data_IF_078546880887
#
_entry.id   IF_078546880887
#
_cell.length_a   1.000
_cell.length_b   1.000
_cell.length_c   1.000
_cell.angle_alpha   90.00
_cell.angle_beta   90.00
_cell.angle_gamma   90.00
#
_symmetry.space_group_name_H-M   'P 1'
#
loop_
_entity.id
_entity.type
_entity.pdbx_description
1 polymer ?
#
# COMPACT_ATOMS: atom_id res chain seq x y z
N UNK A 1 2.64 3.07 22.21
CA UNK A 1 1.84 1.64 22.17
C UNK A 1 0.82 1.58 24.09
N UNK A 2 2.37 2.27 25.05
CA UNK A 2 1.82 2.38 26.26
C UNK A 2 0.12 3.39 26.50
N UNK A 3 0.06 4.15 25.34
CA UNK A 3 -1.22 5.16 25.43
C UNK A 3 -2.38 4.35 25.56
N UNK A 4 -2.46 3.26 24.86
CA UNK A 4 -3.87 2.36 24.77
C UNK A 4 -3.92 1.38 25.40
N UNK A 5 -3.04 0.84 26.78
CA UNK A 5 -3.03 0.13 28.04
C UNK A 5 -3.78 1.40 28.81
N UNK A 6 -4.02 0.56 29.97
CA UNK A 6 -4.39 1.37 31.14
C UNK A 6 -3.74 2.14 31.70
N UNK A 7 -3.88 3.55 32.04
CA UNK A 7 -2.97 4.35 32.41
C UNK A 7 -1.85 3.78 33.49
N UNK A 8 -0.83 4.42 34.04
CA UNK A 8 -0.27 3.88 35.25
C UNK A 8 -0.44 5.28 36.00
N UNK A 9 -0.33 4.85 37.71
CA UNK A 9 -0.91 6.33 38.81
C UNK A 9 -0.29 7.22 38.44
N UNK A 10 0.68 7.36 38.23
CA UNK A 10 1.27 9.00 37.98
C UNK A 10 1.57 9.15 36.36
N UNK A 11 0.94 8.46 35.18
CA UNK A 11 1.06 8.67 33.89
C UNK A 11 0.64 10.74 33.84
N UNK A 12 1.12 10.81 33.27
CA UNK A 12 1.33 12.42 32.85
C UNK A 12 0.12 13.00 31.85
N UNK A 13 0.54 11.94 30.24
CA UNK A 13 -0.59 12.31 29.13
C UNK A 13 -1.23 11.10 29.20
N UNK A 14 -2.79 10.92 28.93
CA UNK A 14 -3.57 9.81 28.76
C UNK A 14 -4.07 10.44 27.46
N UNK A 15 -4.42 9.22 26.47
CA UNK A 15 -4.81 9.42 25.54
C UNK A 15 -6.25 8.83 25.32
N UNK A 16 -7.16 9.81 25.68
CA UNK A 16 -8.77 9.91 25.56
C UNK A 16 -9.24 10.15 24.18
N UNK A 17 -10.28 8.97 23.81
CA UNK A 17 -10.63 8.12 24.66
C UNK A 17 -9.77 6.55 24.59
N UNK A 18 -8.80 6.74 23.61
CA UNK A 18 -7.23 5.90 23.49
C UNK A 18 -7.55 4.79 24.64
N UNK A 19 -7.55 5.25 26.14
CA UNK A 19 -7.02 4.52 27.28
C UNK A 19 -7.83 3.50 27.54
N UNK A 20 -6.65 1.89 27.41
CA UNK A 20 -7.39 1.02 27.77
C UNK A 20 -8.06 0.24 26.69
N UNK A 21 -7.80 0.55 25.35
CA UNK A 21 -9.04 -0.21 24.64
C UNK A 21 -8.14 -0.89 24.15
N UNK A 22 -7.03 -1.09 24.11
CA UNK A 22 -5.51 -2.14 23.29
C UNK A 22 -5.85 -2.56 21.94
N UNK A 23 -6.28 -1.24 21.24
CA UNK A 23 -6.27 -1.29 19.81
C UNK A 23 -5.03 -1.93 19.13
N UNK A 24 -5.19 -2.59 18.32
CA UNK A 24 -3.99 -3.42 17.80
C UNK A 24 -3.17 -2.50 16.75
N UNK A 25 -2.07 -2.11 17.16
CA UNK A 25 -1.18 -1.44 16.32
C UNK A 25 -0.62 -1.88 15.51
N UNK A 26 -0.39 -1.24 14.15
CA UNK A 26 0.36 -1.47 13.06
C UNK A 26 1.79 -0.34 12.77
N UNK A 27 2.36 -1.41 12.48
CA UNK A 27 3.46 -0.25 11.66
C UNK A 27 3.32 -0.31 10.20
N UNK A 28 3.28 1.05 9.86
CA UNK A 28 3.21 1.17 8.43
C UNK A 28 4.52 1.79 7.51
N UNK A 29 4.90 1.50 6.31
CA UNK A 29 6.41 2.08 6.37
C UNK A 29 6.52 1.40 4.72
N UNK A 30 7.76 2.32 4.25
CA UNK A 30 8.02 1.68 2.86
C UNK A 30 9.48 1.63 2.72
N UNK A 31 10.55 1.45 3.89
CA UNK A 31 11.48 1.71 4.16
C UNK A 31 12.37 0.66 5.16
N UNK A 32 13.28 0.05 5.15
CA UNK A 32 14.10 -0.80 5.73
C UNK A 32 13.93 -0.37 7.01
N UNK A 33 14.07 0.28 7.50
CA UNK A 33 14.31 1.09 9.02
C UNK A 33 12.50 0.58 9.67
N UNK A 34 11.37 1.20 8.78
CA UNK A 34 10.14 0.64 9.19
C UNK A 34 9.90 -0.84 9.38
N UNK A 35 10.48 -1.77 8.25
CA UNK A 35 10.43 -3.19 8.52
C UNK A 35 11.33 -3.88 9.77
N UNK A 36 12.75 -2.89 10.23
CA UNK A 36 13.22 -3.71 11.28
C UNK A 36 12.71 -3.04 12.10
N UNK A 37 12.69 -1.55 12.74
CA UNK A 37 11.52 -1.12 14.01
C UNK A 37 10.24 -2.27 14.21
N UNK A 38 9.40 -2.43 13.32
CA UNK A 38 8.32 -3.40 13.34
C UNK A 38 8.75 -4.91 13.83
N UNK A 39 9.93 -5.32 13.51
CA UNK A 39 10.44 -6.86 13.85
C UNK A 39 10.98 -6.42 15.32
N UNK A 40 11.67 -5.83 15.28
CA UNK A 40 11.92 -5.47 17.02
C UNK A 40 10.73 -5.22 17.92
N UNK A 41 9.60 -4.73 17.80
CA UNK A 41 8.91 -3.88 17.95
C UNK A 41 7.58 -5.39 18.47
N UNK A 42 7.84 -6.57 17.58
CA UNK A 42 7.17 -8.03 17.53
C UNK A 42 5.52 -7.01 16.84
N UNK A 43 5.61 -6.47 15.79
CA UNK A 43 4.33 -5.89 15.39
C UNK A 43 3.55 -6.23 14.23
N UNK A 44 2.59 -5.97 13.88
CA UNK A 44 2.31 -6.62 12.20
C UNK A 44 2.83 -5.49 11.15
N UNK A 45 3.27 -5.44 10.01
CA UNK A 45 4.18 -4.54 9.59
C UNK A 45 3.07 -4.70 7.99
N UNK A 46 2.98 -3.04 7.52
CA UNK A 46 2.19 -2.92 6.18
C UNK A 46 3.11 -2.14 5.60
N UNK A 47 3.74 -2.54 4.96
CA UNK A 47 4.39 -2.15 3.30
C UNK A 47 3.80 -1.33 2.31
N UNK A 48 3.79 0.03 2.53
CA UNK A 48 3.48 0.73 1.14
C UNK A 48 4.06 0.69 0.13
N UNK A 49 3.76 -0.53 -0.69
CA UNK A 49 4.79 -0.84 -1.95
C UNK A 49 4.03 0.10 -3.23
N UNK A 50 3.55 0.53 -2.92
CA UNK A 50 2.57 2.17 -4.02
C UNK A 50 3.62 3.04 -4.06
N UNK A 51 4.78 3.71 -2.74
CA UNK A 51 5.39 4.40 -2.76
C UNK A 51 6.95 4.00 -3.33
N UNK A 52 7.18 2.62 -2.53
CA UNK A 52 8.69 1.81 -2.78
C UNK A 52 8.60 0.40 -3.10
N UNK A 53 8.29 0.23 -4.68
CA UNK A 53 7.76 -1.14 -4.86
C UNK A 53 9.39 -1.89 -4.67
N UNK A 54 10.45 -1.17 -5.08
CA UNK A 54 11.51 -1.86 -5.18
C UNK A 54 12.11 -2.78 -3.50
N UNK A 55 11.58 -1.57 -3.24
CA UNK A 55 12.82 -2.33 -1.93
C UNK A 55 11.55 -3.42 -0.80
N UNK A 56 10.47 -3.82 -1.32
CA UNK A 56 9.25 -4.39 -0.82
C UNK A 56 10.18 -5.73 -0.12
N UNK A 57 10.76 -6.53 -1.26
CA UNK A 57 11.36 -7.46 -1.37
C UNK A 57 12.05 -7.89 0.25
N UNK A 58 13.10 -6.70 -0.32
CA UNK A 58 13.63 -6.30 0.87
C UNK A 58 13.67 -6.44 2.45
N UNK A 59 12.44 -5.60 2.58
CA UNK A 59 12.14 -5.24 3.93
C UNK A 59 11.20 -6.00 4.18
N UNK A 60 10.48 -6.88 3.65
CA UNK A 60 10.05 -8.36 4.12
C UNK A 60 10.44 -9.06 4.29
N UNK A 61 11.98 -9.63 3.93
CA UNK A 61 12.98 -10.47 4.31
C UNK A 61 13.60 -9.84 5.99
N UNK A 62 13.81 -8.70 5.41
CA UNK A 62 14.24 -8.03 6.98
C UNK A 62 13.43 -8.18 8.04
N UNK A 63 12.28 -7.95 7.80
CA UNK A 63 11.22 -7.96 8.45
C UNK A 63 11.28 -9.08 9.80
N UNK A 64 11.09 -10.32 8.43
CA UNK A 64 11.12 -11.73 8.66
C UNK A 64 12.51 -12.25 9.49
N UNK A 65 13.29 -11.98 9.39
CA UNK A 65 14.67 -12.43 10.00
C UNK A 65 14.90 -11.53 11.13
N UNK A 66 14.14 -11.03 11.37
CA UNK A 66 14.73 -9.59 12.62
C UNK A 66 13.38 -10.16 13.61
N UNK A 67 12.17 -10.74 13.31
CA UNK A 67 10.99 -10.94 14.24
C UNK A 67 11.08 -11.71 15.36
N UNK A 68 10.86 -10.46 16.65
CA UNK A 68 11.12 -10.71 18.16
C UNK A 68 9.64 -11.01 17.84
N UNK A 69 9.31 -12.42 18.67
CA UNK A 69 7.84 -12.33 19.18
C UNK A 69 7.48 -11.77 20.31
N UNK A 70 6.34 -10.78 20.10
CA UNK A 70 5.69 -9.97 21.19
C UNK A 70 4.63 -10.48 21.89
N UNK A 71 3.56 -9.81 23.18
CA UNK A 71 2.57 -9.81 23.49
C UNK A 71 1.13 -9.50 22.11
N UNK A 72 2.19 -9.07 21.22
CA UNK A 72 1.12 -8.47 19.87
C UNK A 72 0.99 -9.39 19.04
N UNK A 73 2.08 -10.36 18.80
CA UNK A 73 2.07 -11.53 17.82
C UNK A 73 3.48 -12.57 18.13
N UNK A 74 2.91 -13.78 18.17
CA UNK A 74 4.10 -14.88 18.02
C UNK A 74 4.52 -15.00 16.80
N UNK A 75 3.83 -14.46 15.56
CA UNK A 75 5.00 -14.92 14.33
C UNK A 75 4.58 -13.49 13.09
N UNK A 76 5.37 -13.39 12.86
CA UNK A 76 5.32 -12.39 11.40
C UNK A 76 4.32 -12.19 10.89
N UNK A 77 3.49 -10.88 10.80
CA UNK A 77 2.46 -10.65 10.17
C UNK A 77 2.17 -9.33 8.91
N UNK A 78 2.02 -10.02 7.41
CA UNK A 78 2.86 -9.11 6.69
C UNK A 78 1.71 -8.41 5.74
N UNK A 79 1.40 -7.02 5.69
CA UNK A 79 0.36 -6.26 4.89
C UNK A 79 0.96 -5.79 3.88
N UNK A 80 0.57 -6.08 2.23
CA UNK A 80 1.22 -5.30 1.49
C UNK A 80 0.37 -4.39 0.78
N UNK A 81 0.38 -2.90 0.47
CA UNK A 81 -0.55 -1.72 0.12
C UNK A 81 -0.42 -2.51 -1.46
N UNK A 82 -1.59 -2.22 -2.48
CA UNK A 82 -2.01 -2.63 -3.72
C UNK A 82 -2.50 -1.99 -4.38
N UNK A 83 -2.33 -0.91 -5.34
CA UNK A 83 -2.82 -0.33 -6.10
C UNK A 83 -3.98 -1.02 -7.01
N UNK A 84 -5.40 -0.65 -7.25
CA UNK A 84 -5.87 -1.53 -8.27
C UNK A 84 -7.14 -0.93 -8.91
N UNK A 85 -7.74 -1.36 -10.04
CA UNK A 85 -8.45 -1.06 -10.97
C UNK A 85 -9.17 -2.19 -11.68
N UNK A 86 -9.93 -2.19 -11.03
CA UNK A 86 -10.85 -3.59 -11.58
C UNK A 86 -11.98 -3.25 -12.66
N UNK A 87 -12.43 -4.02 -13.39
CA UNK A 87 -13.78 -3.53 -14.53
C UNK A 87 -13.77 -4.83 -15.08
N UNK A 88 -14.44 -4.79 -15.84
CA UNK A 88 -15.69 -5.60 -16.65
C UNK A 88 -14.37 -6.75 -17.66
N UNK A 89 -13.72 -5.48 -18.20
CA UNK A 89 -12.89 -5.76 -19.58
C UNK A 89 -11.50 -5.43 -19.16
N UNK A 90 -10.19 -6.43 -19.35
CA UNK A 90 -8.91 -5.10 -19.06
C UNK A 90 -8.89 -4.26 -19.83
N UNK A 91 -9.74 -3.76 -21.19
CA UNK A 91 -9.75 -2.60 -21.70
C UNK A 91 -9.93 -1.63 -20.75
N UNK A 92 -11.57 -2.03 -20.42
CA UNK A 92 -12.10 -0.75 -19.54
C UNK A 92 -11.31 -0.62 -18.49
N UNK A 93 -10.30 -1.58 -17.42
CA UNK A 93 -9.67 -0.95 -16.62
C UNK A 93 -8.52 -0.18 -16.88
N UNK A 94 -7.75 -0.27 -18.30
CA UNK A 94 -6.78 0.54 -18.27
C UNK A 94 -7.39 1.87 -18.37
N UNK A 95 -8.50 1.59 -19.25
CA UNK A 95 -8.93 3.07 -19.49
C UNK A 95 -9.39 4.01 -18.55
N UNK A 96 -9.83 3.37 -17.54
CA UNK A 96 -10.12 3.96 -16.02
C UNK A 96 -8.75 4.22 -15.37
N UNK A 97 -7.92 3.72 -15.66
CA UNK A 97 -6.60 3.88 -14.67
C UNK A 97 -5.75 5.19 -15.41
N UNK A 98 -6.05 5.44 -16.57
CA UNK A 98 -5.35 6.76 -17.14
C UNK A 98 -5.59 8.02 -16.12
N UNK A 99 -6.84 8.18 -15.19
CA UNK A 99 -6.73 9.01 -13.90
C UNK A 99 -5.96 8.83 -13.24
N UNK A 100 -5.58 7.61 -12.90
CA UNK A 100 -4.53 7.01 -11.62
C UNK A 100 -2.83 7.83 -12.37
N UNK A 101 -2.70 7.30 -13.42
CA UNK A 101 -1.74 7.80 -14.03
C UNK A 101 -1.73 8.94 -14.54
N UNK A 102 -2.38 9.84 -14.60
CA UNK A 102 -2.76 11.14 -14.76
C UNK A 102 -2.10 12.12 -13.14
N UNK A 103 -2.99 11.54 -12.11
CA UNK A 103 -2.81 11.83 -10.56
C UNK A 103 -0.88 11.67 -10.41
N UNK A 104 -0.42 10.73 -10.77
CA UNK A 104 0.64 10.42 -10.23
C UNK A 104 2.08 11.12 -11.44
N UNK A 105 1.27 11.30 -12.51
CA UNK A 105 2.19 12.44 -13.71
C UNK A 105 2.20 13.70 -12.74
N UNK A 106 0.96 13.97 -12.21
CA UNK A 106 0.75 15.90 -12.00
C UNK A 106 1.49 15.74 -10.62
N UNK A 107 1.89 14.87 -9.77
CA UNK A 107 2.64 14.75 -8.25
C UNK A 107 4.24 14.79 -8.58
N UNK A 108 4.40 13.95 -10.13
CA UNK A 108 6.06 14.00 -10.43
C UNK A 108 6.32 15.67 -10.80
N UNK A 109 5.88 16.45 -11.77
CA UNK A 109 5.34 17.77 -11.54
C UNK A 109 4.97 18.80 -10.82
N UNK A 110 4.85 18.48 -9.27
CA UNK A 110 4.48 19.65 -8.62
C UNK A 110 3.26 20.20 -8.81
N UNK A 111 2.50 19.13 -9.54
CA UNK A 111 0.75 20.12 -9.97
C UNK A 111 0.01 19.47 -8.32
N UNK A 112 -1.38 19.99 -8.88
CA UNK A 112 -2.44 19.22 -8.01
C UNK A 112 -2.80 17.79 -7.93
N UNK A 113 -2.94 17.05 -6.97
CA UNK A 113 -3.50 15.83 -6.89
C UNK A 113 -4.70 15.23 -7.04
N UNK A 114 -5.61 16.47 -7.73
CA UNK A 114 -7.02 16.29 -7.85
C UNK A 114 -6.81 15.15 -8.91
N UNK A 115 -7.94 14.25 -8.80
CA UNK A 115 -8.30 12.97 -9.57
C UNK A 115 -8.54 13.86 -10.88
N UNK A 116 -8.18 13.22 -12.47
CA UNK A 116 -8.99 14.03 -13.42
C UNK A 116 -9.85 12.72 -14.16
N UNK A 117 -10.65 13.04 -14.80
CA UNK A 117 -11.37 12.28 -15.91
C UNK A 117 -10.68 11.45 -16.58
N UNK A 118 -10.52 9.96 -16.69
CA UNK A 118 -10.13 9.17 -17.99
C UNK A 118 -9.65 9.71 -19.14
N UNK A 119 -8.64 9.14 -19.78
CA UNK A 119 -8.66 9.65 -20.88
C UNK A 119 -8.02 8.29 -22.20
N UNK A 120 -8.81 8.63 -23.31
CA UNK A 120 -9.06 7.14 -24.34
C UNK A 120 -7.29 6.94 -24.42
N UNK A 121 -6.27 7.53 -23.93
CA UNK A 121 -4.80 7.73 -24.29
C UNK A 121 -4.22 8.17 -23.47
N UNK A 122 -2.91 8.11 -22.66
CA UNK A 122 -2.21 8.54 -21.94
C UNK A 122 -0.87 9.12 -23.23
N UNK A 123 -1.06 9.02 -24.33
CA UNK A 123 0.12 9.65 -25.65
C UNK A 123 -0.08 11.05 -25.54
N UNK A 124 1.03 11.55 -25.81
CA UNK A 124 1.32 12.63 -25.84
C UNK A 124 1.04 13.87 -24.44
N UNK A 125 0.85 13.41 -23.33
CA UNK A 125 0.35 13.71 -21.79
C UNK A 125 1.37 13.60 -21.44
N UNK A 126 2.47 12.19 -21.63
CA UNK A 126 3.68 12.18 -20.89
C UNK A 126 5.15 11.81 -21.75
N UNK A 127 5.84 12.18 -21.49
CA UNK A 127 7.35 11.89 -22.16
C UNK A 127 8.03 10.66 -21.86
N UNK A 128 8.76 9.70 -22.95
CA UNK A 128 9.45 8.39 -22.24
C UNK A 128 9.81 8.24 -20.58
N UNK A 129 10.55 9.30 -20.56
CA UNK A 129 10.84 9.27 -19.20
C UNK A 129 9.95 9.20 -18.30
N UNK A 130 8.76 10.22 -18.47
CA UNK A 130 7.47 10.10 -17.05
C UNK A 130 6.49 8.83 -17.10
N UNK A 131 6.41 8.54 -18.53
CA UNK A 131 5.80 7.04 -18.48
C UNK A 131 6.78 5.42 -17.94
N UNK A 132 8.22 5.66 -17.83
CA UNK A 132 8.79 5.07 -17.51
C UNK A 132 8.92 4.69 -15.81
N UNK A 133 8.60 6.39 -15.24
CA UNK A 133 8.61 6.30 -13.88
C UNK A 133 6.86 6.18 -13.31
N UNK A 134 5.42 6.69 -14.02
CA UNK A 134 4.83 6.08 -13.99
C UNK A 134 4.46 4.58 -13.66
N UNK A 135 5.83 3.76 -14.70
CA UNK A 135 5.09 2.48 -14.67
C UNK A 135 5.97 1.67 -13.49
N UNK A 136 6.74 2.46 -13.37
CA UNK A 136 7.82 2.02 -12.01
C UNK A 136 7.00 2.25 -11.13
N UNK A 137 6.19 3.77 -10.15
CA UNK A 137 4.89 3.21 -9.37
C UNK A 137 4.30 2.88 -9.13
N UNK A 138 4.12 2.24 -10.21
CA UNK A 138 2.46 1.21 -10.93
C UNK A 138 3.25 -0.35 -10.53
N UNK A 139 4.38 -0.42 -10.25
CA UNK A 139 4.99 -1.67 -10.72
C UNK A 139 3.96 -2.90 -9.97
N UNK A 140 4.06 -2.54 -8.87
CA UNK A 140 2.58 -3.80 -8.15
C UNK A 140 1.37 -3.16 -8.30
N UNK A 141 1.28 -2.49 -8.90
CA UNK A 141 -0.91 -2.35 -8.88
C UNK A 141 -1.25 -4.01 -9.96
N UNK A 142 -2.56 -3.66 -9.69
CA UNK A 142 -3.43 -4.84 -10.53
C UNK A 142 -4.48 -4.50 -11.53
N UNK A 143 -4.28 -3.94 -12.63
CA UNK A 143 -5.52 -3.52 -13.54
C UNK A 143 -5.96 -4.31 -14.50
N UNK A 144 -6.94 -4.41 -14.75
CA UNK A 144 -7.61 -5.33 -15.62
C UNK A 144 -9.14 -5.64 -15.48
N UNK A 145 -9.50 -6.80 -15.51
CA UNK A 145 -10.84 -7.78 -15.46
C UNK A 145 -10.70 -8.53 -14.08
N UNK A 146 -11.41 -9.00 -13.84
CA UNK A 146 -11.47 -10.24 -12.56
C UNK A 146 -10.59 -10.71 -12.45
N UNK A 147 -10.06 -11.00 -13.89
CA UNK A 147 -9.77 -13.09 -14.20
C UNK A 147 -7.88 -12.11 -13.90
N UNK A 148 -7.54 -11.32 -14.70
CA UNK A 148 -5.96 -11.24 -14.70
C UNK A 148 -6.07 -10.15 -13.20
N UNK A 149 -6.90 -9.27 -12.48
CA UNK A 149 -6.67 -8.97 -11.45
C UNK A 149 -6.36 -10.08 -10.42
N UNK A 150 -7.35 -11.44 -10.33
CA UNK A 150 -7.04 -12.44 -9.55
C UNK A 150 -5.73 -12.87 -9.94
N UNK A 151 -4.78 -13.71 -10.90
CA UNK A 151 -3.82 -14.11 -11.61
C UNK A 151 -2.81 -13.39 -10.96
N UNK A 152 -2.84 -12.00 -11.16
CA UNK A 152 -1.73 -11.14 -10.65
C UNK A 152 -1.32 -10.69 -9.33
N UNK A 153 -2.97 -11.22 -8.34
CA UNK A 153 -2.39 -11.19 -7.23
C UNK A 153 -1.64 -12.73 -6.49
N UNK A 154 -2.42 -13.78 -7.00
CA UNK A 154 -1.75 -15.21 -6.91
C UNK A 154 -0.24 -15.15 -7.15
N UNK A 155 0.58 -14.24 -8.68
CA UNK A 155 1.62 -14.22 -8.20
C UNK A 155 2.45 -13.10 -7.09
N UNK A 156 1.83 -12.33 -6.50
CA UNK A 156 2.30 -11.58 -5.39
C UNK A 156 2.08 -12.02 -4.52
N UNK A 157 1.22 -13.07 -3.95
CA UNK A 157 1.43 -13.77 -3.36
C UNK A 157 2.31 -15.07 -3.36
N UNK A 158 2.69 -15.59 -4.09
CA UNK A 158 3.50 -16.45 -4.29
C UNK A 158 4.83 -16.16 -4.23
N UNK A 159 5.22 -14.39 -4.59
CA UNK A 159 6.41 -14.37 -4.48
C UNK A 159 6.50 -13.71 -2.92
N UNK A 160 5.79 -12.89 -2.65
CA UNK A 160 5.68 -12.28 -1.07
C UNK A 160 5.55 -12.63 0.35
N UNK A 161 4.90 -13.96 -0.28
CA UNK A 161 3.83 -14.79 0.74
C UNK A 161 4.01 -13.87 2.01
N UNK A 162 2.89 -12.96 1.49
CA UNK A 162 2.17 -11.80 2.72
C UNK A 162 0.85 -12.21 3.18
N UNK A 163 0.19 -12.53 3.91
CA UNK A 163 -0.77 -12.55 4.85
C UNK A 163 -2.35 -11.73 4.26
N UNK A 164 -1.87 -10.33 4.18
CA UNK A 164 -2.71 -9.14 3.76
C UNK A 164 -2.75 -8.51 2.49
N UNK A 165 -3.93 -7.95 1.76
CA UNK A 165 -3.34 -7.13 0.42
C UNK A 165 -4.68 -5.83 1.27
N UNK A 166 -3.87 -4.40 1.21
CA UNK A 166 -4.37 -2.92 1.06
C UNK A 166 -4.59 -2.76 0.15
N UNK A 167 -5.80 -2.60 -0.78
CA UNK A 167 -6.17 -1.59 -1.53
C UNK A 167 -6.42 -0.63 -1.91
N UNK A 168 -5.49 0.28 -2.75
CA UNK A 168 -6.10 1.88 -3.05
C UNK A 168 -6.72 2.04 -4.56
N UNK A 169 -7.64 2.54 -4.60
CA UNK A 169 -8.57 3.07 -6.32
C UNK A 169 -8.64 3.89 -6.27
N UNK A 170 -7.63 4.61 -7.48
CA UNK A 170 -7.74 6.18 -7.96
C UNK A 170 -8.60 5.85 -9.29
N UNK A 171 -9.86 5.54 -9.31
CA UNK A 171 -10.71 5.69 -10.22
C UNK A 171 -11.65 7.13 -9.71
N UNK A 172 -11.91 7.67 -11.36
CA UNK A 172 -12.58 9.13 -10.93
C UNK A 172 -13.96 8.83 -11.05
N UNK A 173 -14.66 8.01 -11.20
CA UNK A 173 -15.94 7.98 -11.38
C UNK A 173 -16.25 6.77 -10.28
N UNK A 174 -17.29 7.59 -8.99
CA UNK A 174 -17.13 7.23 -7.64
C UNK A 174 -18.17 5.41 -7.81
N UNK A 175 -19.26 6.08 -9.01
CA UNK A 175 -20.19 4.44 -9.02
C UNK A 175 -19.48 3.66 -9.25
N UNK A 176 -18.10 3.35 -10.25
CA UNK A 176 -16.76 2.81 -10.57
C UNK A 176 -15.99 2.16 -9.60
N UNK A 177 -16.14 2.55 -8.44
CA UNK A 177 -14.91 2.36 -7.44
C UNK A 177 -15.64 0.71 -6.57
N UNK A 178 -16.67 0.13 -6.40
CA UNK A 178 -17.29 -0.53 -5.97
C UNK A 178 -17.31 -1.84 -6.87
#
# INVERSE_FOLDING_TARGET
LQYFKEPAPQQRIIATPGQNTHIPVWLLGSSLFSAQLAAKLGLPYSFASHFAPRMLGQAIQLYRENFEPSEYLDQPYISMGVPAVVAQTDAEAEYLATSAYQRVLGLMRGQSLKLKAPVATMDGLWSPAEKMSVDNFYAMAQIGSPDTVKAGLEMLLEKYDVDEFIFTCDIYDTDKRI
#
